data_IF_970972656062
#
_entry.id   IF_970972656062
#
_cell.length_a   1.000
_cell.length_b   1.000
_cell.length_c   1.000
_cell.angle_alpha   90.00
_cell.angle_beta   90.00
_cell.angle_gamma   90.00
#
_symmetry.space_group_name_H-M   'P 1'
#
loop_
_entity.id
_entity.type
_entity.pdbx_description
1 polymer ?
#
# COMPACT_ATOMS: atom_id res chain seq x y z
N UNK A 1 -50.36 -2.72 -51.41
CA UNK A 1 -49.91 -2.90 -50.02
C UNK A 1 -48.37 -2.57 -49.50
N UNK A 2 -47.61 -1.26 -49.25
CA UNK A 2 -46.69 -0.99 -49.14
C UNK A 2 -45.69 -1.65 -47.87
N UNK A 3 -45.38 -2.49 -47.99
CA UNK A 3 -44.74 -2.47 -46.21
C UNK A 3 -42.82 -1.89 -46.11
N UNK A 4 -43.33 -0.69 -45.14
CA UNK A 4 -42.00 -0.25 -44.42
C UNK A 4 -41.28 -0.60 -43.55
N UNK A 5 -39.95 -1.08 -43.77
CA UNK A 5 -39.58 -1.18 -42.55
C UNK A 5 -38.73 -0.83 -42.05
N UNK A 6 -39.11 -0.50 -41.02
CA UNK A 6 -38.09 -0.08 -39.80
C UNK A 6 -37.02 -0.05 -39.68
N UNK A 7 -35.81 0.76 -39.58
CA UNK A 7 -34.46 0.22 -39.30
C UNK A 7 -34.31 -0.02 -37.95
N UNK A 8 -33.90 -1.55 -37.25
CA UNK A 8 -33.65 -1.49 -36.01
C UNK A 8 -32.38 -0.71 -35.98
N UNK A 9 -32.22 0.40 -34.55
CA UNK A 9 -30.69 1.07 -33.93
C UNK A 9 -29.89 -0.25 -33.78
N UNK A 10 -28.90 -0.44 -34.34
CA UNK A 10 -28.06 -1.09 -33.49
C UNK A 10 -27.68 -0.42 -32.62
N UNK A 11 -28.16 -0.60 -31.18
CA UNK A 11 -27.23 0.04 -30.06
C UNK A 11 -25.68 -0.80 -30.10
N UNK A 12 -24.99 -0.12 -30.83
CA UNK A 12 -23.63 -0.50 -30.28
C UNK A 12 -23.56 -0.85 -28.94
N UNK A 13 -23.45 -1.85 -28.56
CA UNK A 13 -23.14 -1.93 -26.98
C UNK A 13 -21.53 -1.98 -27.40
N UNK A 14 -20.96 -0.91 -26.39
CA UNK A 14 -19.76 -0.49 -26.26
C UNK A 14 -19.35 -1.32 -25.18
N UNK A 15 -18.47 -2.41 -25.59
CA UNK A 15 -17.97 -3.12 -24.86
C UNK A 15 -16.91 -2.39 -24.39
N UNK A 16 -16.90 -1.57 -23.07
CA UNK A 16 -16.03 -0.53 -22.62
C UNK A 16 -14.75 -1.88 -22.16
N UNK A 17 -14.11 -2.55 -22.96
CA UNK A 17 -12.85 -3.17 -22.56
C UNK A 17 -12.36 -2.05 -21.27
N UNK A 18 -11.91 -2.47 -20.14
CA UNK A 18 -11.53 -1.57 -19.33
C UNK A 18 -10.36 -1.35 -19.46
N UNK A 19 -9.67 -0.45 -20.76
CA UNK A 19 -8.92 0.19 -21.15
C UNK A 19 -7.79 0.75 -19.55
N UNK A 20 -6.35 0.15 -19.35
CA UNK A 20 -5.21 0.22 -18.33
C UNK A 20 -6.18 0.88 -17.78
N UNK A 21 -5.99 0.45 -16.19
CA UNK A 21 -6.66 1.27 -14.51
C UNK A 21 -5.24 2.59 -15.14
N UNK A 22 -6.38 3.55 -15.14
CA UNK A 22 -5.30 5.19 -15.04
C UNK A 22 -4.75 5.24 -13.57
N UNK A 23 -3.30 5.55 -13.38
CA UNK A 23 -2.72 5.33 -12.62
C UNK A 23 -3.07 6.38 -11.67
N UNK A 24 -3.80 6.63 -10.64
CA UNK A 24 -4.85 7.40 -9.53
C UNK A 24 -3.70 8.19 -9.12
N UNK A 25 -3.97 9.58 -9.40
CA UNK A 25 -3.14 10.55 -8.50
C UNK A 25 -2.61 10.32 -6.97
N UNK A 26 -1.72 10.62 -6.11
CA UNK A 26 -1.30 10.50 -5.00
C UNK A 26 -2.12 10.68 -3.85
N UNK A 27 -2.97 11.82 -4.20
CA UNK A 27 -3.91 12.02 -2.66
C UNK A 27 -4.96 11.10 -3.00
N UNK A 28 -5.49 10.57 -4.19
CA UNK A 28 -6.83 9.94 -4.19
C UNK A 28 -5.83 8.27 -4.08
N UNK A 29 -4.82 7.90 -4.30
CA UNK A 29 -4.14 6.69 -3.48
C UNK A 29 -4.39 6.48 -1.99
N UNK A 30 -4.05 7.71 -1.71
CA UNK A 30 -3.61 7.53 -0.16
C UNK A 30 -5.35 7.88 0.41
N UNK A 31 -6.13 8.38 -0.12
CA UNK A 31 -7.17 8.74 0.38
C UNK A 31 -7.86 7.06 0.58
N UNK A 32 -8.04 6.10 -0.72
CA UNK A 32 -8.52 5.17 -1.13
C UNK A 32 -8.09 3.93 0.08
N UNK A 33 -6.69 3.76 0.03
CA UNK A 33 -6.37 3.32 0.90
C UNK A 33 -6.38 3.56 2.68
N UNK A 34 -6.64 4.78 2.83
CA UNK A 34 -7.50 5.35 4.38
C UNK A 34 -8.85 4.55 4.52
N UNK A 35 -9.64 5.18 3.39
CA UNK A 35 -11.04 4.25 3.47
C UNK A 35 -11.30 3.05 3.47
N UNK A 36 -10.18 2.21 2.73
CA UNK A 36 -9.90 0.81 2.44
C UNK A 36 -9.79 -0.12 3.70
N UNK A 37 -8.82 0.45 4.50
CA UNK A 37 -8.34 -0.06 6.19
C UNK A 37 -9.20 0.15 7.08
N UNK A 38 -9.47 1.12 6.94
CA UNK A 38 -11.16 1.40 7.33
C UNK A 38 -12.47 0.35 8.04
N UNK A 39 -12.30 -0.05 7.26
CA UNK A 39 -13.46 -1.04 6.58
C UNK A 39 -12.92 -2.47 7.10
N UNK A 40 -12.02 -2.82 7.59
CA UNK A 40 -11.02 -4.13 7.63
C UNK A 40 -11.26 -4.07 8.73
N UNK A 41 -11.05 -2.97 9.94
CA UNK A 41 -10.42 -3.10 11.85
C UNK A 41 -11.59 -2.62 11.99
N UNK A 42 -12.19 -2.03 11.83
CA UNK A 42 -13.31 -0.71 12.33
C UNK A 42 -12.70 0.45 12.43
N UNK A 43 -13.46 1.32 12.84
CA UNK A 43 -12.56 2.78 12.79
C UNK A 43 -11.93 3.23 14.47
N UNK A 44 -11.42 2.30 15.17
CA UNK A 44 -11.11 2.13 16.46
C UNK A 44 -9.43 2.07 16.17
N UNK A 45 -8.58 1.33 15.04
CA UNK A 45 -7.45 1.36 14.88
C UNK A 45 -6.76 1.89 14.51
N UNK A 46 -7.79 2.94 13.19
CA UNK A 46 -7.00 3.47 11.91
C UNK A 46 -5.77 4.55 12.42
N UNK A 47 -4.58 4.17 12.13
CA UNK A 47 -3.58 5.22 12.65
C UNK A 47 -4.13 7.19 11.53
N UNK A 48 -3.90 7.94 11.93
CA UNK A 48 -4.07 9.11 11.12
C UNK A 48 -2.80 9.15 10.37
N UNK A 49 -3.11 9.49 9.21
CA UNK A 49 -2.66 9.93 8.23
C UNK A 49 -1.86 11.27 7.69
N UNK A 50 -0.53 11.67 8.20
CA UNK A 50 -0.13 13.15 7.69
C UNK A 50 0.46 13.29 6.63
N UNK A 51 0.99 13.81 5.57
CA UNK A 51 0.82 14.12 4.17
C UNK A 51 0.19 15.28 3.28
N UNK A 52 1.57 15.40 2.14
CA UNK A 52 2.85 15.05 2.18
C UNK A 52 3.30 15.88 3.18
N UNK A 53 4.64 16.10 3.90
CA UNK A 53 5.40 16.54 5.10
C UNK A 53 6.91 16.85 3.95
N UNK A 54 7.32 17.97 4.45
CA UNK A 54 8.63 18.44 4.39
C UNK A 54 9.51 17.90 5.29
N UNK A 55 10.92 17.22 4.61
CA UNK A 55 12.40 17.39 5.79
C UNK A 55 12.48 18.41 6.89
N UNK A 56 12.40 17.87 7.79
CA UNK A 56 13.04 18.61 8.95
C UNK A 56 11.53 19.15 9.57
N UNK A 57 10.42 18.66 9.51
CA UNK A 57 9.01 18.47 10.21
C UNK A 57 8.51 17.90 11.59
N UNK A 58 8.69 18.32 12.52
CA UNK A 58 8.51 18.63 13.88
C UNK A 58 7.40 16.92 13.71
N UNK A 59 8.00 15.89 14.23
CA UNK A 59 6.45 14.95 14.43
C UNK A 59 6.80 14.39 15.69
N UNK A 60 5.71 13.27 16.54
CA UNK A 60 5.78 13.49 18.06
C UNK A 60 7.14 12.31 17.92
N UNK A 61 7.18 11.26 17.28
CA UNK A 61 8.63 10.82 16.95
C UNK A 61 9.67 11.33 16.55
N UNK A 62 9.94 12.25 16.39
CA UNK A 62 10.98 13.28 16.08
C UNK A 62 11.17 13.70 14.51
N UNK A 63 12.21 14.38 14.01
CA UNK A 63 12.06 14.83 13.05
C UNK A 63 11.70 14.14 11.44
N UNK A 64 11.43 15.02 10.70
CA UNK A 64 10.86 14.37 9.34
C UNK A 64 12.37 13.82 8.63
N UNK A 65 12.69 12.82 8.35
CA UNK A 65 13.96 12.41 7.91
C UNK A 65 13.19 12.26 6.09
N UNK A 66 14.78 12.92 4.79
CA UNK A 66 14.12 13.37 3.69
C UNK A 66 13.25 12.32 2.73
N UNK A 67 13.90 11.09 2.55
CA UNK A 67 13.04 9.81 2.23
C UNK A 67 12.63 8.89 3.04
N UNK A 68 11.54 9.01 3.81
CA UNK A 68 11.04 8.27 5.15
C UNK A 68 9.78 7.95 4.34
N UNK A 69 9.10 6.83 4.93
CA UNK A 69 7.75 6.97 5.76
C UNK A 69 7.72 5.95 7.06
N UNK A 70 7.05 6.46 8.01
CA UNK A 70 6.92 5.79 9.47
C UNK A 70 5.53 5.65 9.82
N UNK A 71 5.12 4.50 10.80
CA UNK A 71 4.10 4.41 11.74
C UNK A 71 4.95 5.32 13.37
N UNK A 72 4.52 6.20 13.50
CA UNK A 72 4.43 6.90 15.27
C UNK A 72 3.80 6.59 15.93
N UNK A 73 4.29 5.56 16.98
CA UNK A 73 3.79 4.49 18.63
C UNK A 73 3.34 5.84 19.37
N UNK A 74 4.02 7.37 19.26
CA UNK A 74 3.69 8.22 20.66
C UNK A 74 2.37 8.35 20.45
N UNK A 75 1.80 8.64 19.15
CA UNK A 75 0.57 9.45 18.17
C UNK A 75 -0.24 8.80 17.40
N UNK A 76 0.33 7.37 17.45
CA UNK A 76 -0.60 6.80 16.52
C UNK A 76 -0.77 7.24 14.91
N UNK A 77 -0.01 7.84 14.75
CA UNK A 77 0.24 8.65 13.00
C UNK A 77 1.01 7.89 11.58
N UNK A 78 0.55 7.92 10.68
CA UNK A 78 1.92 7.17 9.52
C UNK A 78 2.14 8.71 9.19
N UNK A 79 3.30 8.96 9.04
CA UNK A 79 4.02 10.21 8.39
C UNK A 79 4.56 9.44 7.40
N UNK A 80 4.51 10.80 6.06
CA UNK A 80 5.17 10.12 4.72
C UNK A 80 5.62 11.37 4.34
N UNK A 81 7.33 11.25 3.53
CA UNK A 81 7.68 12.72 3.41
C UNK A 81 7.64 12.77 1.65
N UNK A 82 7.67 14.14 1.54
CA UNK A 82 7.34 14.53 0.25
C UNK A 82 8.13 13.73 -1.22
N UNK A 83 9.99 13.34 -0.73
CA UNK A 83 10.38 12.52 -1.43
C UNK A 83 10.17 11.06 -1.60
N UNK A 84 9.59 10.54 -0.36
CA UNK A 84 9.37 9.39 -0.46
C UNK A 84 7.71 8.95 -1.36
N UNK A 85 6.94 9.67 -1.33
CA UNK A 85 5.53 10.16 -2.01
C UNK A 85 6.06 9.93 -3.66
N UNK A 86 6.79 11.07 -3.50
CA UNK A 86 7.72 11.14 -5.02
C UNK A 86 8.59 10.11 -5.63
N UNK A 87 9.21 9.15 -4.84
CA UNK A 87 9.70 7.95 -5.15
C UNK A 87 8.86 6.96 -5.49
N UNK A 88 8.39 6.62 -4.37
CA UNK A 88 6.99 5.40 -4.80
C UNK A 88 6.53 5.05 -5.87
N UNK A 89 5.79 6.80 -6.25
CA UNK A 89 5.01 7.32 -7.19
C UNK A 89 5.88 7.43 -8.66
N UNK A 90 7.29 7.26 -8.83
CA UNK A 90 8.08 7.24 -9.84
C UNK A 90 7.50 5.47 -10.35
N UNK A 91 8.06 4.68 -9.68
CA UNK A 91 7.10 3.26 -9.42
C UNK A 91 5.39 2.90 -9.80
N UNK A 92 4.61 3.83 -9.54
CA UNK A 92 3.35 3.48 -9.67
C UNK A 92 2.51 4.02 -8.66
N UNK A 93 1.60 4.05 -9.01
CA UNK A 93 0.13 4.68 -7.64
C UNK A 93 0.15 3.39 -6.56
N UNK A 94 0.38 2.21 -7.00
CA UNK A 94 0.03 1.05 -6.40
C UNK A 94 1.59 0.59 -5.38
N UNK A 95 2.93 0.87 -5.99
CA UNK A 95 3.75 1.27 -5.26
C UNK A 95 3.91 2.54 -3.88
N UNK A 96 3.02 3.48 -4.24
CA UNK A 96 2.87 4.66 -3.28
C UNK A 96 1.50 3.65 -2.21
N UNK A 97 0.55 2.54 -2.55
CA UNK A 97 -0.68 2.21 -1.69
C UNK A 97 0.30 1.44 -1.01
N UNK A 98 1.21 0.34 -1.60
CA UNK A 98 2.35 -0.47 -0.63
C UNK A 98 2.86 0.22 0.56
N UNK A 99 3.62 1.34 0.18
CA UNK A 99 3.83 1.93 1.52
C UNK A 99 3.05 2.82 2.30
N UNK A 100 1.84 2.76 2.06
CA UNK A 100 0.55 3.47 3.24
C UNK A 100 0.36 1.98 4.02
N UNK A 101 0.29 1.11 3.22
CA UNK A 101 0.05 -0.58 3.47
C UNK A 101 1.00 -1.18 4.49
N UNK A 102 1.68 -0.89 4.35
CA UNK A 102 2.92 -1.32 5.26
C UNK A 102 3.36 -0.40 6.45
N UNK A 103 3.20 0.98 6.54
CA UNK A 103 2.61 1.78 7.39
C UNK A 103 1.74 1.71 8.35
N UNK A 104 0.77 0.74 8.00
CA UNK A 104 -0.68 0.35 8.79
C UNK A 104 -0.53 -0.68 9.25
N UNK A 105 0.56 -1.69 8.70
CA UNK A 105 0.71 -3.23 9.19
C UNK A 105 1.47 -2.88 10.51
N UNK A 106 2.58 -1.85 10.23
CA UNK A 106 2.81 -1.33 12.06
C UNK A 106 2.40 -0.69 13.03
N UNK A 107 1.52 0.14 12.17
CA UNK A 107 0.10 0.31 13.76
C UNK A 107 -1.05 -1.54 13.86
N UNK A 108 -0.98 -1.63 13.16
CA UNK A 108 -1.52 -3.26 13.20
C UNK A 108 -0.90 -4.04 14.38
N UNK A 109 0.43 -4.52 14.20
CA UNK A 109 1.42 -5.14 15.37
C UNK A 109 1.57 -4.14 16.28
N UNK A 110 1.35 -3.04 16.47
CA UNK A 110 1.39 -2.04 17.55
C UNK A 110 -0.26 -2.29 18.26
N UNK A 111 -0.98 -2.56 18.01
CA UNK A 111 -2.52 -2.49 18.30
C UNK A 111 -3.01 -3.67 18.57
N UNK A 112 -2.50 -5.07 18.15
CA UNK A 112 -2.76 -6.29 18.41
C UNK A 112 -1.42 -6.97 18.84
N UNK A 113 -0.41 -6.39 19.60
CA UNK A 113 0.43 -6.53 20.33
C UNK A 113 0.88 -8.27 19.53
N UNK A 114 1.29 -8.02 18.04
CA UNK A 114 2.46 -8.85 17.73
C UNK A 114 3.39 -9.17 18.30
N UNK A 115 4.35 -9.97 18.95
CA UNK A 115 5.49 -9.62 19.69
C UNK A 115 6.89 -9.48 18.44
N UNK A 116 6.96 -8.81 17.94
CA UNK A 116 7.73 -8.15 16.80
C UNK A 116 8.93 -7.17 16.81
N UNK A 117 9.69 -7.76 17.70
CA UNK A 117 11.25 -7.49 18.18
C UNK A 117 11.87 -6.51 16.80
N UNK A 118 11.48 -5.12 16.54
CA UNK A 118 12.48 -4.27 15.83
C UNK A 118 13.32 -5.40 15.13
N UNK A 119 13.27 -4.97 13.65
CA UNK A 119 14.46 -6.11 13.15
C UNK A 119 13.55 -6.77 11.56
N UNK A 120 13.64 -7.63 11.09
CA UNK A 120 13.57 -8.42 9.54
C UNK A 120 12.24 -8.73 9.38
N UNK A 121 12.28 -9.58 10.65
CA UNK A 121 10.56 -10.39 11.04
C UNK A 121 9.53 -9.47 10.95
N UNK A 122 9.44 -8.32 11.50
CA UNK A 122 8.71 -7.69 11.51
C UNK A 122 7.95 -6.52 10.42
N UNK A 123 9.83 -6.09 9.31
CA UNK A 123 9.30 -5.26 8.28
C UNK A 123 8.61 -6.77 7.68
N UNK A 124 9.50 -7.60 7.31
CA UNK A 124 8.86 -8.62 6.19
C UNK A 124 7.17 -8.95 7.05
N UNK A 125 6.93 -9.20 7.68
CA UNK A 125 5.78 -9.18 8.30
C UNK A 125 4.77 -7.97 7.77
N UNK A 126 5.20 -6.63 8.05
CA UNK A 126 4.51 -5.82 7.47
C UNK A 126 4.40 -5.55 6.14
N UNK A 127 5.29 -5.87 5.17
CA UNK A 127 5.01 -6.52 3.94
C UNK A 127 4.05 -6.91 3.50
N UNK A 128 3.79 -8.44 4.07
CA UNK A 128 2.82 -9.59 3.88
C UNK A 128 1.40 -8.56 3.84
N UNK A 129 1.03 -8.03 5.32
CA UNK A 129 0.03 -7.32 5.70
C UNK A 129 -0.48 -6.52 4.92
N UNK A 130 0.81 -5.69 4.39
CA UNK A 130 0.99 -4.59 3.09
C UNK A 130 -0.11 -4.89 1.74
N UNK A 131 0.45 -6.05 1.53
CA UNK A 131 0.28 -6.72 0.45
C UNK A 131 -1.30 -7.63 0.49
N UNK A 132 -1.16 -7.82 1.99
CA UNK A 132 -3.01 -8.35 2.26
C UNK A 132 -4.10 -7.13 2.37
N UNK A 133 -3.84 -6.27 2.84
CA UNK A 133 -4.48 -5.18 3.01
C UNK A 133 -4.99 -4.37 1.68
N UNK A 134 -3.98 -4.45 0.93
CA UNK A 134 -3.84 -3.88 -1.06
C UNK A 134 -5.08 -4.74 -0.93
N UNK A 135 -5.01 -5.93 -1.53
CA UNK A 135 -6.01 -6.87 -2.08
C UNK A 135 -7.15 -6.66 -1.68
N UNK A 136 -7.36 -6.77 -0.09
CA UNK A 136 -9.07 -6.25 0.60
C UNK A 136 -9.17 -4.80 0.15
N UNK A 137 -8.85 -3.78 0.04
CA UNK A 137 -9.24 -2.32 -0.64
C UNK A 137 -10.35 -2.88 -1.90
N UNK A 138 -11.83 -2.73 -1.51
CA UNK A 138 -12.78 -3.18 -2.59
C UNK A 138 -12.50 -1.89 -3.84
N UNK A 139 -12.10 -0.93 -3.82
CA UNK A 139 -11.77 -0.07 -4.99
C UNK A 139 -10.55 -0.05 -5.80
N UNK A 140 -9.73 -0.67 -5.29
CA UNK A 140 -8.45 -1.25 -5.74
C UNK A 140 -8.47 -2.53 -6.76
N UNK A 141 -8.40 -2.30 -7.65
CA UNK A 141 -8.49 -3.80 -8.45
C UNK A 141 -7.06 -3.73 -9.02
N UNK A 142 -6.01 -4.59 -7.90
CA UNK A 142 -4.58 -4.65 -8.52
C UNK A 142 -4.04 -5.34 -10.27
N UNK A 143 -3.85 -4.73 -11.17
CA UNK A 143 -3.75 -5.72 -11.96
C UNK A 143 -2.28 -6.39 -12.33
N UNK A 144 -1.93 -7.08 -13.34
CA UNK A 144 -0.65 -7.65 -13.32
C UNK A 144 0.51 -6.48 -13.43
N UNK A 145 -0.09 -5.05 -13.68
CA UNK A 145 1.33 -4.22 -14.27
C UNK A 145 1.36 -3.55 -12.40
N UNK A 146 -0.12 -3.18 -11.70
CA UNK A 146 0.29 -3.25 -10.26
C UNK A 146 0.99 -3.99 -9.48
N UNK A 147 0.83 -5.34 -9.74
CA UNK A 147 1.63 -5.83 -9.02
C UNK A 147 3.16 -6.26 -9.47
N UNK A 148 3.64 -5.72 -9.84
CA UNK A 148 4.61 -5.43 -10.60
C UNK A 148 5.99 -4.59 -10.53
N UNK A 149 5.11 -3.20 -10.37
CA UNK A 149 5.11 -2.11 -9.65
C UNK A 149 5.63 -2.21 -8.04
N UNK A 150 4.54 -2.86 -7.51
CA UNK A 150 4.84 -2.84 -5.95
C UNK A 150 6.21 -3.88 -5.88
N UNK A 151 6.44 -4.82 -6.29
CA UNK A 151 7.53 -6.10 -6.83
C UNK A 151 8.69 -5.27 -7.10
N UNK A 152 8.41 -4.29 -8.03
CA UNK A 152 9.55 -3.80 -8.24
C UNK A 152 10.12 -2.46 -6.99
N UNK A 153 9.43 -2.02 -6.31
CA UNK A 153 9.31 -0.69 -5.15
C UNK A 153 10.02 -1.81 -4.22
N UNK A 154 9.13 -2.52 -3.91
CA UNK A 154 9.51 -3.87 -2.63
C UNK A 154 10.86 -4.49 -2.69
N UNK A 155 11.35 -4.78 -3.78
CA UNK A 155 12.68 -5.00 -4.11
C UNK A 155 13.91 -3.75 -4.11
N UNK A 156 13.84 -2.52 -4.34
CA UNK A 156 14.51 -1.44 -4.07
C UNK A 156 14.58 -0.97 -3.02
N UNK A 157 13.59 -1.17 -2.33
CA UNK A 157 13.50 -0.43 -1.15
C UNK A 157 14.79 -1.51 0.12
N UNK A 158 14.72 -2.92 -0.57
CA UNK A 158 15.29 -4.04 -0.12
C UNK A 158 16.75 -3.70 0.61
N UNK A 159 17.22 -4.52 1.29
CA UNK A 159 18.97 -4.09 1.99
C UNK A 159 19.43 -5.12 2.46
N UNK A 160 20.64 -5.35 2.30
CA UNK A 160 21.51 -6.34 2.41
C UNK A 160 22.43 -6.41 4.07
N UNK A 161 22.03 -5.02 4.58
CA UNK A 161 22.59 -4.80 5.85
C UNK A 161 22.43 -5.88 6.99
N UNK A 162 23.36 -6.43 7.30
CA UNK A 162 22.98 -7.66 8.70
C UNK A 162 23.49 -6.70 10.55
N UNK A 163 24.05 -5.19 9.70
CA UNK A 163 24.49 -4.69 11.46
C UNK A 163 23.32 -3.36 11.88
N UNK A 164 22.44 -3.32 11.16
CA UNK A 164 21.41 -2.21 12.21
C UNK A 164 20.54 -3.00 12.51
N UNK A 165 19.64 -2.05 13.20
CA UNK A 165 18.34 -2.41 13.97
C UNK A 165 17.17 -2.41 13.24
N UNK A 166 17.23 -1.77 12.10
CA UNK A 166 16.64 -1.06 11.44
C UNK A 166 16.44 -1.34 9.88
N UNK A 167 17.14 -2.74 9.82
CA UNK A 167 17.31 -3.76 8.63
C UNK A 167 16.06 -4.03 8.29
N UNK A 168 15.36 -4.07 6.80
CA UNK A 168 14.41 -3.95 6.08
C UNK A 168 13.88 -5.93 5.77
N UNK A 169 15.12 -6.31 5.24
CA UNK A 169 14.94 -7.61 4.92
C UNK A 169 15.33 -7.16 3.51
N UNK A 170 16.20 -8.66 2.83
CA UNK A 170 16.64 -8.86 1.35
C UNK A 170 15.84 -7.89 0.26
N UNK A 171 15.84 -7.70 -0.54
CA UNK A 171 15.01 -7.72 -1.56
C UNK A 171 14.19 -8.76 -2.31
N UNK A 172 14.96 -9.98 -2.25
CA UNK A 172 14.01 -10.99 -2.61
C UNK A 172 12.96 -11.13 -1.35
N UNK A 173 13.41 -11.52 -0.02
CA UNK A 173 12.46 -11.31 0.96
C UNK A 173 11.46 -10.72 0.91
N UNK A 174 11.60 -8.89 0.82
CA UNK A 174 10.39 -8.01 0.47
C UNK A 174 9.22 -8.44 -0.52
N UNK A 175 9.90 -9.08 -1.35
CA UNK A 175 9.13 -9.21 -2.88
C UNK A 175 8.28 -10.52 -2.50
N UNK A 176 9.05 -11.60 -1.99
CA UNK A 176 8.36 -13.06 -1.41
C UNK A 176 7.20 -12.26 -0.26
N UNK A 177 7.55 -11.56 0.59
CA UNK A 177 6.46 -11.15 1.52
C UNK A 177 5.79 -10.30 1.01
N UNK A 178 5.80 -9.44 0.06
CA UNK A 178 4.07 -9.04 -0.34
C UNK A 178 3.47 -9.18 -0.93
N UNK A 179 4.14 -10.00 -1.88
CA UNK A 179 3.46 -11.28 -3.49
C UNK A 179 2.93 -12.19 -2.44
N UNK A 180 3.05 -12.57 -1.16
CA UNK A 180 2.50 -13.79 -0.34
C UNK A 180 0.98 -13.42 0.70
N UNK A 181 1.43 -12.17 0.71
CA UNK A 181 0.11 -11.08 1.40
C UNK A 181 -1.06 -10.54 0.23
N UNK A 182 -0.61 -9.87 -1.08
CA UNK A 182 -1.45 -10.24 -1.97
C UNK A 182 -2.55 -11.60 -2.72
N UNK A 183 -1.84 -12.47 -2.20
CA UNK A 183 -2.64 -13.62 -2.51
C UNK A 183 -3.27 -14.33 -0.74
N UNK A 184 -2.98 -13.83 0.25
CA UNK A 184 -3.68 -14.17 1.26
C UNK A 184 -5.07 -14.03 1.57
N UNK A 185 -5.95 -14.72 2.09
CA UNK A 185 -7.41 -14.60 2.37
C UNK A 185 -7.43 -13.92 3.73
N UNK A 186 -6.32 -14.17 4.48
CA UNK A 186 -6.56 -13.95 6.38
C UNK A 186 -5.07 -13.02 6.70
N UNK A 187 -4.90 -12.00 7.22
CA UNK A 187 -3.64 -11.24 8.04
C UNK A 187 -3.14 -12.31 9.01
N UNK A 188 -3.84 -13.63 9.28
CA UNK A 188 -3.32 -14.21 9.98
C UNK A 188 -1.95 -15.09 9.77
N UNK A 189 -2.11 -15.13 8.31
CA UNK A 189 -0.99 -15.90 7.18
C UNK A 189 -0.21 -15.32 7.20
N UNK A 190 0.16 -13.71 7.63
CA UNK A 190 1.58 -12.72 8.14
C UNK A 190 2.15 -13.24 8.82
N UNK A 191 1.87 -14.15 10.04
CA UNK A 191 2.85 -14.49 10.78
C UNK A 191 4.17 -15.22 10.24
N UNK A 192 5.15 -14.37 10.34
CA UNK A 192 6.46 -15.15 10.16
C UNK A 192 6.85 -15.44 11.51
#
# INVERSE_FOLDING_TARGET
>A
MAFTITPISLIALSITSKSNAQELPPDQVIQSMYAGVANIHGYQAIPKVYRPIPPGFNTSCGPMVKLNAFYCRRDHSIYISIPMVRWAYQYGDAALAYVIGHEYAHAMQNVYKFNSNNGPISELQADCLAGFYMAAVQNLVFDNRDIAEVRSFAYALGDFSNVWTEHHGTPKQRVAAVTFGMRANSPVRCKL
#
